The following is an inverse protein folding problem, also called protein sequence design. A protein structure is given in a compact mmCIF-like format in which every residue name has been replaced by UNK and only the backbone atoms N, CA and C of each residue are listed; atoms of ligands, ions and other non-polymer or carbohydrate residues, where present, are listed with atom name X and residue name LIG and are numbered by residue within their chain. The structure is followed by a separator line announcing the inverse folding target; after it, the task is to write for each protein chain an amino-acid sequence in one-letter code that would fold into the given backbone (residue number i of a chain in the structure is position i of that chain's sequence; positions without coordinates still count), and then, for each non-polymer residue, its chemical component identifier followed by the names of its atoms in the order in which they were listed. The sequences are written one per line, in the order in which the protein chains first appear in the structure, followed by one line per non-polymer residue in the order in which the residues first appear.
data_IF_320980335480
#
_entry.id   IF_320980335480
#
_cell.length_a   1.000
_cell.length_b   1.000
_cell.length_c   1.000
_cell.angle_alpha   90.00
_cell.angle_beta   90.00
_cell.angle_gamma   90.00
#
_symmetry.space_group_name_H-M   'P 1'
#
loop_
_entity.id
_entity.type
_entity.pdbx_description
1 polymer ?
#
# COMPACT_ATOMS: atom_id res chain seq x y z
N UNK A 1 -5.40 0.61 -0.49
CA UNK A 1 -3.94 0.53 -0.63
C UNK A 1 -3.05 -0.76 -1.11
N UNK A 2 -2.16 -0.95 -0.95
CA UNK A 2 -1.15 -2.24 -0.93
C UNK A 2 -0.30 -2.39 -0.71
N UNK A 3 0.41 -3.26 0.25
CA UNK A 3 1.52 -3.85 0.63
C UNK A 3 2.21 -4.35 -0.09
N UNK A 4 3.26 -4.52 -0.58
CA UNK A 4 3.98 -5.23 -1.27
C UNK A 4 5.50 -5.60 -0.76
N UNK A 5 5.91 -6.32 -0.33
CA UNK A 5 7.31 -6.70 1.03
C UNK A 5 7.71 -8.08 0.13
N UNK A 6 9.00 -8.06 -0.08
CA UNK A 6 9.87 -8.70 -0.25
C UNK A 6 10.43 -9.42 0.39
N UNK A 7 10.85 -10.90 1.15
CA UNK A 7 11.52 -11.67 1.61
C UNK A 7 12.70 -11.09 1.80
N UNK A 8 13.60 -10.43 1.32
CA UNK A 8 14.57 -9.48 1.49
C UNK A 8 14.70 -8.17 2.67
N UNK A 9 15.36 -8.40 3.57
CA UNK A 9 15.48 -7.06 4.71
C UNK A 9 16.34 -6.14 4.67
N UNK A 10 16.02 -4.45 4.98
CA UNK A 10 16.91 -3.82 4.65
C UNK A 10 17.52 -3.53 5.97
N UNK A 11 18.67 -3.23 6.47
CA UNK A 11 19.05 -2.99 7.98
C UNK A 11 18.79 -1.61 7.88
N UNK A 12 18.21 -1.08 9.28
CA UNK A 12 17.77 0.37 9.53
C UNK A 12 19.30 0.89 10.11
N UNK A 13 20.00 0.25 10.08
CA UNK A 13 21.58 1.10 11.10
C UNK A 13 22.60 1.18 9.45
N UNK A 14 21.94 0.43 8.58
CA UNK A 14 22.90 0.67 7.26
C UNK A 14 22.31 1.51 6.46
N UNK A 15 20.83 2.06 6.60
CA UNK A 15 20.30 3.16 5.54
C UNK A 15 19.89 4.22 6.11
N UNK A 16 20.33 4.53 7.58
CA UNK A 16 19.83 5.98 8.41
C UNK A 16 20.73 6.93 7.97
N UNK A 17 20.15 8.15 7.71
CA UNK A 17 20.63 9.58 7.41
C UNK A 17 20.05 10.05 7.86
N UNK A 18 20.11 11.54 8.15
CA UNK A 18 19.81 12.58 8.50
C UNK A 18 18.86 13.41 6.76
N UNK A 19 17.80 13.15 6.88
CA UNK A 19 16.37 13.80 6.15
C UNK A 19 16.53 15.64 5.76
N UNK A 20 16.46 15.48 4.56
CA UNK A 20 16.37 16.43 3.94
C UNK A 20 15.49 17.72 3.76
N UNK A 21 14.24 16.88 3.71
CA UNK A 21 13.05 17.63 3.28
C UNK A 21 12.43 18.51 4.19
N UNK A 22 11.58 19.18 4.34
CA UNK A 22 10.72 20.21 5.71
C UNK A 22 9.45 18.92 5.67
N UNK A 23 9.45 18.39 6.44
CA UNK A 23 8.57 17.77 6.87
C UNK A 23 6.71 18.57 7.09
N UNK A 24 6.99 19.76 7.36
CA UNK A 24 5.83 20.86 7.68
C UNK A 24 5.51 21.13 6.14
N UNK A 25 6.19 21.59 5.14
CA UNK A 25 5.92 21.63 4.10
C UNK A 25 5.07 20.74 3.69
N UNK A 26 5.70 19.27 3.79
CA UNK A 26 4.73 18.07 2.77
C UNK A 26 3.59 17.43 3.46
N UNK A 27 3.19 17.99 4.93
CA UNK A 27 2.43 17.93 5.27
C UNK A 27 1.53 18.76 5.12
N UNK A 28 1.69 19.98 5.12
CA UNK A 28 0.92 20.67 4.51
C UNK A 28 0.32 20.55 3.14
N UNK A 29 0.76 19.89 2.02
CA UNK A 29 0.75 19.89 0.82
C UNK A 29 -0.17 18.55 1.17
N UNK A 30 -0.10 17.84 1.34
CA UNK A 30 -0.85 16.52 1.80
C UNK A 30 -2.48 16.59 2.28
N UNK A 31 -2.15 18.01 3.31
CA UNK A 31 -3.66 17.84 3.85
C UNK A 31 -3.89 19.23 2.97
N UNK A 32 -3.38 19.83 2.46
CA UNK A 32 -4.44 21.18 1.14
C UNK A 32 -4.63 20.44 -0.26
N UNK A 33 -3.85 19.28 -0.77
CA UNK A 33 -4.23 18.99 -1.81
C UNK A 33 -4.04 17.53 -2.13
N UNK A 34 -3.96 16.53 -0.84
CA UNK A 34 -4.56 14.96 -0.92
C UNK A 34 -2.67 14.53 -1.19
N UNK A 35 -3.31 13.11 -1.02
CA UNK A 35 -1.70 12.40 -1.45
C UNK A 35 -1.33 12.28 -3.11
N UNK A 36 0.06 12.37 -3.58
CA UNK A 36 0.67 12.46 -4.79
C UNK A 36 1.85 12.03 -4.13
N UNK A 37 2.46 11.60 -5.78
CA UNK A 37 3.96 10.99 -5.85
C UNK A 37 4.79 12.08 -5.38
N UNK A 38 4.96 13.17 -5.34
CA UNK A 38 5.68 14.10 -5.20
C UNK A 38 5.56 14.40 -3.49
N UNK A 39 4.61 14.03 -2.47
CA UNK A 39 4.79 14.47 -1.24
C UNK A 39 4.84 12.95 -0.80
N UNK A 40 5.06 12.14 -1.05
CA UNK A 40 5.28 10.61 -0.73
C UNK A 40 6.50 9.99 -0.69
N UNK A 41 7.69 11.06 -0.17
CA UNK A 41 8.98 11.42 0.02
C UNK A 41 9.36 9.76 0.84
N UNK A 42 10.64 9.79 0.72
CA UNK A 42 11.25 8.44 1.32
C UNK A 42 12.71 8.70 1.47
N UNK A 43 13.45 9.40 2.23
CA UNK A 43 14.73 9.95 2.54
C UNK A 43 15.97 8.55 2.25
N UNK A 44 15.44 7.67 3.09
CA UNK A 44 16.07 6.18 2.79
C UNK A 44 15.67 5.77 1.67
N UNK A 45 15.04 5.99 0.91
CA UNK A 45 14.90 5.00 -0.56
C UNK A 45 16.26 5.36 -0.86
N UNK A 46 17.95 6.10 -1.33
CA UNK A 46 18.63 6.27 -2.30
C UNK A 46 19.01 5.37 -1.71
N UNK A 47 19.21 5.29 0.04
CA UNK A 47 20.48 3.79 0.44
C UNK A 47 19.88 2.59 0.77
N UNK A 48 18.83 2.59 0.85
CA UNK A 48 17.73 1.24 0.62
C UNK A 48 18.52 0.58 -0.95
N UNK A 49 18.24 1.38 -1.58
CA UNK A 49 18.39 1.01 -3.56
C UNK A 49 19.73 1.23 -3.50
N UNK A 50 20.96 1.35 -3.14
CA UNK A 50 21.94 1.05 -2.95
C UNK A 50 22.73 -0.21 -2.74
N UNK A 51 22.15 -0.78 -1.17
CA UNK A 51 22.21 -1.94 -0.15
C UNK A 51 21.59 -2.69 -1.11
N UNK A 52 20.00 -2.27 -1.40
CA UNK A 52 19.49 -3.85 -1.67
C UNK A 52 18.54 -3.17 -2.94
N UNK A 53 19.09 -3.27 -3.93
CA UNK A 53 19.20 -2.78 -5.32
C UNK A 53 17.67 -3.69 -6.12
N UNK A 54 17.29 -4.79 -5.29
CA UNK A 54 16.48 -5.78 -6.09
C UNK A 54 14.84 -4.86 -5.59
N UNK A 55 15.16 -4.34 -4.39
CA UNK A 55 13.87 -3.08 -3.93
C UNK A 55 14.01 -2.28 -4.80
N UNK A 56 14.76 -1.59 -5.41
CA UNK A 56 14.85 -0.41 -6.73
C UNK A 56 14.04 -1.14 -8.02
N UNK A 57 14.57 -2.42 -8.23
CA UNK A 57 13.71 -2.93 -9.67
C UNK A 57 12.36 -3.29 -9.15
N UNK A 58 12.04 -3.04 -7.72
CA UNK A 58 10.47 -4.19 -7.74
C UNK A 58 9.64 -2.84 -7.30
N UNK A 59 9.97 -1.34 -7.21
CA UNK A 59 9.48 -0.85 -7.13
C UNK A 59 9.09 -0.12 -8.54
N UNK A 60 10.28 0.08 -9.36
CA UNK A 60 10.30 0.27 -10.65
C UNK A 60 9.23 -0.50 -11.13
N UNK A 61 9.46 -1.77 -11.50
CA UNK A 61 8.75 -2.43 -11.57
C UNK A 61 6.92 -2.27 -11.35
N UNK A 62 6.70 -2.23 -10.20
CA UNK A 62 5.63 -1.43 -9.74
C UNK A 62 4.73 -0.35 -10.23
N UNK A 63 5.72 0.82 -10.49
CA UNK A 63 5.11 2.09 -11.34
C UNK A 63 5.37 1.44 -13.05
N UNK A 64 5.93 0.71 -13.42
CA UNK A 64 5.62 0.31 -14.80
C UNK A 64 4.82 0.11 -15.24
N UNK A 65 4.30 -0.60 -14.13
CA UNK A 65 2.70 -1.99 -14.45
C UNK A 65 1.64 -0.80 -14.15
N UNK A 66 1.50 0.16 -13.16
CA UNK A 66 0.72 1.01 -12.65
C UNK A 66 -0.07 1.94 -14.15
N UNK A 67 -1.18 1.19 -14.33
CA UNK A 67 -1.86 1.88 -15.13
C UNK A 67 -2.34 3.33 -15.05
N UNK A 68 -2.38 4.02 -14.08
CA UNK A 68 -3.08 5.07 -13.70
C UNK A 68 -3.65 5.06 -12.05
N UNK A 69 -3.92 3.58 -11.75
CA UNK A 69 -4.49 2.96 -10.41
C UNK A 69 -3.62 3.66 -9.03
N UNK A 70 -2.55 3.79 -9.09
CA UNK A 70 -2.05 4.40 -7.66
C UNK A 70 -1.47 5.95 -7.88
N UNK A 71 -1.80 6.70 -7.07
CA UNK A 71 -1.58 7.62 -7.02
C UNK A 71 -0.24 8.40 -6.24
N UNK A 72 0.62 7.47 -5.75
CA UNK A 72 2.07 7.35 -5.31
C UNK A 72 2.59 5.76 -4.75
N UNK A 73 3.31 5.60 -5.53
CA UNK A 73 4.18 4.11 -5.10
C UNK A 73 5.47 4.79 -4.12
N UNK A 74 5.99 4.31 -2.80
CA UNK A 74 7.14 4.63 -2.10
C UNK A 74 7.49 3.58 -0.71
N UNK A 75 8.72 3.58 -0.78
CA UNK A 75 8.96 2.38 0.15
C UNK A 75 8.87 3.08 1.84
N UNK A 76 8.19 1.87 2.59
CA UNK A 76 7.59 2.49 4.26
C UNK A 76 8.83 1.79 5.24
N UNK A 77 9.27 2.94 5.64
CA UNK A 77 10.45 2.91 6.45
C UNK A 77 11.53 2.80 5.97
N UNK A 78 12.78 1.99 6.95
CA UNK A 78 13.88 1.71 5.97
C UNK A 78 14.18 0.32 5.00
N UNK A 79 12.62 0.23 4.50
CA UNK A 79 12.42 -0.56 3.83
C UNK A 79 11.88 -2.29 4.58
N UNK A 80 12.01 -3.45 3.63
CA UNK A 80 11.75 -3.73 2.71
C UNK A 80 10.10 -3.63 1.78
N UNK A 81 9.30 -3.26 2.76
CA UNK A 81 8.14 -2.63 2.23
C UNK A 81 8.16 -1.62 1.63
N UNK A 82 7.46 -2.21 -0.18
CA UNK A 82 6.61 -1.05 -1.20
C UNK A 82 5.28 -1.04 -0.94
N UNK A 83 4.79 0.46 -0.79
CA UNK A 83 3.50 0.71 -0.46
C UNK A 83 3.35 1.47 -1.93
N UNK A 84 1.25 1.03 -2.72
CA UNK A 84 1.00 1.49 -3.25
C UNK A 84 -0.34 2.14 -3.08
N UNK A 85 -0.41 3.39 -2.92
CA UNK A 85 -1.74 4.63 -2.64
C UNK A 85 -2.40 4.84 -3.69
N UNK A 86 -4.11 4.44 -3.92
CA UNK A 86 -4.93 4.69 -4.67
C UNK A 86 -5.82 3.19 -5.04
N UNK A 87 -5.24 2.16 -5.30
CA UNK A 87 -5.94 1.41 -5.43
C UNK A 87 -5.79 0.03 -4.29
N UNK A 88 -5.71 -0.89 -3.53
CA UNK A 88 -5.85 -2.32 -3.33
C UNK A 88 -5.49 -3.34 -4.32
N UNK A 89 -5.47 -3.36 -5.40
CA UNK A 89 -5.18 -4.20 -6.42
C UNK A 89 -3.66 -4.44 -6.38
N UNK A 90 -2.83 -5.42 -6.16
CA UNK A 90 -1.45 -5.45 -6.71
C UNK A 90 -1.30 -5.45 -8.23
N UNK A 91 0.28 -5.41 -8.66
CA UNK A 91 -0.15 -5.67 -9.73
C UNK A 91 0.50 -7.00 -10.25
N UNK A 92 -0.36 -7.47 -11.58
CA UNK A 92 -0.11 -8.76 -12.20
C UNK A 92 0.76 -9.76 -11.90
N UNK A 93 1.96 -8.70 -12.34
CA UNK A 93 3.58 -9.61 -12.12
C UNK A 93 4.18 -10.12 -11.12
N UNK A 94 3.29 -9.55 -9.70
CA UNK A 94 3.85 -10.07 -8.64
C UNK A 94 3.12 -11.58 -8.47
N UNK A 95 2.16 -11.88 -8.41
CA UNK A 95 1.91 -13.60 -8.98
C UNK A 95 2.42 -14.24 -10.15
N UNK A 96 2.49 -13.52 -10.89
CA UNK A 96 2.59 -14.52 -12.68
C UNK A 96 4.25 -14.44 -12.77
N UNK A 97 5.38 -13.91 -11.99
CA UNK A 97 6.51 -13.95 -12.28
C UNK A 97 7.20 -14.67 -11.02
N UNK A 98 7.74 -15.82 -11.45
CA UNK A 98 8.56 -16.79 -10.22
C UNK A 98 9.43 -15.80 -9.41
N UNK A 99 10.35 -14.75 -9.80
CA UNK A 99 11.44 -14.03 -9.38
C UNK A 99 10.53 -13.22 -7.78
N UNK A 100 9.39 -13.06 -7.72
CA UNK A 100 8.40 -12.71 -7.21
C UNK A 100 7.56 -13.64 -6.06
N UNK A 101 7.40 -14.63 -6.17
CA UNK A 101 6.63 -15.81 -5.31
C UNK A 101 6.45 -15.90 -3.68
N UNK A 102 7.75 -15.43 -3.69
CA UNK A 102 7.78 -15.51 -1.86
C UNK A 102 7.36 -13.92 -1.79
N UNK A 103 7.12 -13.18 -2.37
CA UNK A 103 6.47 -11.80 -1.89
C UNK A 103 5.34 -11.49 -1.07
N UNK A 104 5.38 -10.94 0.03
CA UNK A 104 4.09 -10.44 1.05
C UNK A 104 3.34 -9.51 0.28
N UNK A 105 2.09 -9.76 -0.21
CA UNK A 105 1.07 -9.06 -0.67
C UNK A 105 -0.34 -8.92 0.18
N UNK A 106 -0.37 -8.19 0.64
CA UNK A 106 -1.42 -7.22 1.39
C UNK A 106 -2.53 -6.25 0.84
N UNK A 107 -3.59 -6.26 0.88
CA UNK A 107 -4.61 -4.94 0.66
C UNK A 107 -4.28 -4.38 2.61
N UNK A 108 -4.06 -3.04 2.15
CA UNK A 108 -4.32 -2.34 3.68
C UNK A 108 -5.53 -0.53 3.29
N UNK A 109 -5.73 -0.62 4.53
CA UNK A 109 -6.63 0.50 4.49
C UNK A 109 -6.67 1.70 5.89
N UNK A 110 -6.49 2.65 5.66
CA UNK A 110 -6.62 3.82 7.08
C UNK A 110 -7.67 3.25 8.55
N UNK A 111 -7.18 3.15 9.41
CA UNK A 111 -8.06 2.95 10.40
C UNK A 111 -7.98 3.86 11.31
N UNK A 112 -9.24 4.98 11.41
CA UNK A 112 -9.79 5.76 12.49
C UNK A 112 -10.18 4.88 13.88
N UNK A 113 -9.47 5.94 14.86
CA UNK A 113 -9.93 5.46 16.23
C UNK A 113 -10.44 6.91 16.48
N UNK A 114 -11.97 6.83 17.31
CA UNK A 114 -12.79 7.72 18.62
C UNK A 114 -11.10 7.71 19.65
N UNK A 115 -11.40 9.43 20.13
CA UNK A 115 -10.73 9.55 21.14
C UNK A 115 -11.29 8.62 22.43
N UNK A 116 -10.43 8.12 23.03
CA UNK A 116 -10.67 6.92 24.49
C UNK A 116 -10.88 5.73 23.68
N UNK A 117 -11.27 5.19 22.35
CA UNK A 117 -11.66 3.70 22.52
C UNK A 117 -10.43 3.14 21.51
N UNK A 118 -10.40 1.61 21.56
CA UNK A 118 -9.47 0.87 21.31
C UNK A 118 -9.77 1.07 19.58
N UNK A 119 -8.96 0.19 18.13
CA UNK A 119 -9.26 0.41 17.38
C UNK A 119 -9.99 -0.93 17.33
N UNK A 120 -11.05 -0.58 16.12
CA UNK A 120 -12.19 -1.64 15.62
C UNK A 120 -11.64 -2.12 14.31
N UNK A 121 -12.15 -3.16 13.76
CA UNK A 121 -12.11 -3.65 12.61
C UNK A 121 -12.94 -2.65 11.57
N UNK A 122 -12.01 -2.70 10.13
CA UNK A 122 -12.77 -1.44 9.40
C UNK A 122 -13.83 -2.42 8.93
N UNK A 123 -15.18 -1.54 8.75
CA UNK A 123 -16.34 -2.23 8.22
C UNK A 123 -15.88 -1.94 7.14
N UNK A 124 -15.33 -3.72 6.27
CA UNK A 124 -15.39 -4.40 5.06
C UNK A 124 -16.26 -3.81 4.19
N UNK A 125 -16.18 -3.08 3.41
CA UNK A 125 -17.20 -2.96 2.05
C UNK A 125 -16.76 -4.34 1.31
N UNK A 126 -17.04 -5.72 1.91
CA UNK A 126 -17.09 -6.59 0.87
C UNK A 126 -18.43 -5.98 -0.07
N UNK A 127 -18.05 -5.58 -1.09
CA UNK A 127 -18.97 -5.59 -2.74
C UNK A 127 -19.57 -6.85 -2.49
N UNK A 128 -20.72 -7.46 -1.78
CA UNK A 128 -21.84 -8.37 -2.15
C UNK A 128 -22.13 -7.90 -3.12
N UNK A 129 -21.58 -9.38 -4.05
CA UNK A 129 -22.44 -9.55 -5.30
C UNK A 129 -23.72 -9.80 -5.23
N UNK A 130 -24.46 -9.59 -5.84
CA UNK A 130 -25.70 -9.48 -5.71
C UNK A 130 -26.56 -11.32 -5.98
N UNK A 131 -25.90 -11.93 -5.21
CA UNK A 131 -26.65 -13.45 -5.47
C UNK A 131 -27.11 -14.31 -4.38
N UNK A 132 -27.06 -13.18 -3.20
CA UNK A 132 -28.22 -14.03 -1.78
C UNK A 132 -29.52 -13.09 -1.64
N UNK A 133 -30.32 -13.32 -2.42
CA UNK A 133 -31.57 -13.17 -1.76
C UNK A 133 -31.70 -14.13 -1.45
N UNK A 134 -32.50 -14.51 -0.15
CA UNK A 134 -33.06 -16.08 0.41
C UNK A 134 -34.67 -16.01 -0.58
N UNK A 135 -35.10 -17.17 -0.63
CA UNK A 135 -36.32 -17.77 -2.06
C UNK A 135 -37.66 -16.82 -0.37
N UNK A 136 -38.40 -16.04 -1.38
CA UNK A 136 -39.72 -15.42 -0.93
C UNK A 136 -40.77 -16.35 -0.86
N UNK A 137 -41.11 -16.56 0.96
CA UNK A 137 -42.19 -17.31 1.32
C UNK A 137 -43.23 -17.65 0.27
N UNK A 138 -43.45 -18.23 -0.45
CA UNK A 138 -45.04 -18.40 -1.18
C UNK A 138 -46.01 -18.13 0.10
N UNK A 139 -46.86 -17.51 -0.53
CA UNK A 139 -48.14 -17.25 0.68
C UNK A 139 -49.12 -18.27 -0.66
N UNK A 140 -49.54 -19.65 0.70
CA UNK A 140 -50.53 -20.28 0.10
C UNK A 140 -51.98 -19.75 0.72
N UNK A 141 -52.46 -19.25 -0.60
CA UNK A 141 -54.19 -18.87 -0.13
C UNK A 141 -54.09 -20.56 -0.60
N UNK A 142 -55.38 -21.05 0.35
CA UNK A 142 -56.81 -21.77 0.51
C UNK A 142 -57.10 -22.62 1.62
#
# INVERSE_FOLDING_TARGET
MVLVKPPEACSTAEVYKTSQTDPLVLLKEITENGISQDVCVNDLEPPAFEVLPSLKRLKKRIIAANRGDYDAVFMSGSGSTIVGIGSPDPPAFVYDDDDYKDTFVSEACFLTRNENEWYREPISSKITSEEDLPPEVASVSD
#
